data_IF_595054533373
#
_entry.id   IF_595054533373
#
_cell.length_a   1.000
_cell.length_b   1.000
_cell.length_c   1.000
_cell.angle_alpha   90.00
_cell.angle_beta   90.00
_cell.angle_gamma   90.00
#
_symmetry.space_group_name_H-M   'P 1'
#
loop_
_entity.id
_entity.type
_entity.pdbx_description
1 polymer ?
#
# COMPACT_ATOMS: atom_id res chain seq x y z
N UNK A 1 12.80 26.13 4.51
CA UNK A 1 14.81 25.14 4.30
C UNK A 1 15.56 26.71 4.15
N UNK A 2 16.33 27.10 4.94
CA UNK A 2 17.39 28.10 4.31
C UNK A 2 18.37 27.13 3.20
N UNK A 3 19.16 27.80 2.10
CA UNK A 3 19.75 27.38 1.17
C UNK A 3 19.21 26.33 -0.20
N UNK A 4 17.83 26.15 -0.04
CA UNK A 4 17.50 24.77 -1.07
C UNK A 4 17.73 24.74 -2.32
N UNK A 5 17.72 26.06 -2.80
CA UNK A 5 18.47 26.07 -4.33
C UNK A 5 19.83 25.93 -4.60
N UNK A 6 20.61 26.41 -3.58
CA UNK A 6 22.12 26.30 -3.29
C UNK A 6 22.69 24.31 -3.39
N UNK A 7 21.70 23.46 -2.32
CA UNK A 7 21.84 22.75 -2.53
C UNK A 7 21.64 21.79 -3.56
N UNK A 8 19.99 21.82 -4.28
CA UNK A 8 19.48 21.57 -5.32
C UNK A 8 20.60 21.44 -6.80
N UNK A 9 20.84 22.69 -6.84
CA UNK A 9 21.92 23.51 -7.96
C UNK A 9 23.63 21.96 -8.09
N UNK A 10 23.64 21.77 -6.98
CA UNK A 10 24.76 20.71 -6.83
C UNK A 10 24.81 19.36 -6.72
N UNK A 11 23.09 19.09 -7.19
CA UNK A 11 22.79 17.82 -7.05
C UNK A 11 22.91 16.96 -8.87
N UNK A 12 23.52 15.97 -8.77
CA UNK A 12 23.13 15.20 -9.97
C UNK A 12 22.40 13.96 -10.66
N UNK A 13 21.20 13.63 -11.04
CA UNK A 13 20.65 12.34 -11.36
C UNK A 13 19.18 12.07 -10.36
N UNK A 14 19.39 11.07 -9.96
CA UNK A 14 18.74 10.30 -8.64
C UNK A 14 18.76 11.74 -7.56
N UNK A 15 20.13 11.84 -7.13
CA UNK A 15 20.16 12.52 -6.38
C UNK A 15 19.95 14.12 -5.88
N UNK A 16 19.48 14.27 -7.52
CA UNK A 16 18.70 15.93 -7.85
C UNK A 16 16.57 15.54 -7.31
N UNK A 17 16.83 14.72 -7.61
CA UNK A 17 15.17 13.89 -7.38
C UNK A 17 14.49 13.94 -6.03
N UNK A 18 15.20 13.11 -5.01
CA UNK A 18 15.39 12.99 -3.81
C UNK A 18 15.56 14.46 -3.05
N UNK A 19 16.29 15.47 -3.31
CA UNK A 19 16.36 16.57 -3.13
C UNK A 19 15.31 17.42 -3.31
N UNK A 20 14.98 17.45 -4.43
CA UNK A 20 13.28 18.20 -4.90
C UNK A 20 12.13 17.31 -3.74
N UNK A 21 11.88 16.10 -3.35
CA UNK A 21 11.08 15.44 -3.01
C UNK A 21 11.42 15.57 -1.73
N UNK A 22 12.32 15.67 -1.18
CA UNK A 22 12.47 16.19 0.39
C UNK A 22 12.33 17.76 0.72
N UNK A 23 12.82 18.42 -0.12
CA UNK A 23 12.14 20.33 0.24
C UNK A 23 10.80 20.42 -0.23
N UNK A 24 9.65 19.14 -1.19
CA UNK A 24 8.42 19.03 -0.73
C UNK A 24 7.52 18.11 0.25
N UNK A 25 8.57 17.50 0.43
CA UNK A 25 8.40 16.78 1.79
C UNK A 25 8.20 17.71 2.94
N UNK A 26 9.14 18.63 3.22
CA UNK A 26 9.56 19.60 4.64
C UNK A 26 9.00 20.39 4.11
N UNK A 27 8.60 21.41 3.04
CA UNK A 27 7.49 22.33 3.10
C UNK A 27 6.46 21.78 3.68
N UNK A 28 5.72 20.60 3.38
CA UNK A 28 4.57 20.54 4.15
C UNK A 28 4.71 20.39 5.67
N UNK A 29 5.85 19.36 6.15
CA UNK A 29 6.19 20.20 7.71
C UNK A 29 5.98 20.83 8.06
N UNK A 30 6.93 21.98 7.08
CA UNK A 30 6.68 23.41 7.98
C UNK A 30 5.22 24.01 8.41
N UNK A 31 4.77 23.68 6.92
CA UNK A 31 2.98 24.09 7.00
C UNK A 31 1.88 23.43 8.01
N UNK A 32 2.34 22.16 8.59
CA UNK A 32 1.81 21.46 9.67
C UNK A 32 2.47 21.91 10.81
N UNK A 33 3.29 22.60 11.02
CA UNK A 33 4.18 23.23 12.61
C UNK A 33 3.38 24.81 12.51
N UNK A 34 3.60 25.73 11.54
CA UNK A 34 2.55 26.85 11.37
C UNK A 34 1.59 26.77 11.50
N UNK A 35 0.46 25.33 11.76
CA UNK A 35 -0.90 25.15 11.60
C UNK A 35 -0.99 24.69 13.08
N UNK A 36 -0.16 23.92 13.36
CA UNK A 36 0.03 23.84 15.06
C UNK A 36 0.11 24.57 16.11
N UNK A 37 1.04 25.92 15.77
CA UNK A 37 1.20 27.11 16.29
C UNK A 37 -0.09 27.42 16.37
N UNK A 38 -0.75 28.00 15.22
CA UNK A 38 -1.74 28.53 15.14
C UNK A 38 -3.01 27.97 16.20
N UNK A 39 -3.29 26.88 15.76
CA UNK A 39 -4.24 26.17 16.75
C UNK A 39 -3.64 25.64 18.12
N UNK A 40 -2.60 26.38 18.68
CA UNK A 40 -1.88 27.05 20.23
C UNK A 40 -1.35 25.01 20.80
N UNK A 41 -0.63 24.53 19.78
CA UNK A 41 -0.75 23.11 19.99
C UNK A 41 -1.90 22.08 20.40
N UNK A 42 -2.97 22.36 20.65
CA UNK A 42 -4.14 21.50 21.23
C UNK A 42 -4.39 20.36 20.76
N UNK A 43 -3.87 19.57 21.11
CA UNK A 43 -3.46 17.74 20.86
C UNK A 43 -4.52 17.73 19.85
N UNK A 44 -5.88 17.46 20.62
CA UNK A 44 -7.30 16.96 19.96
C UNK A 44 -7.87 17.47 18.61
N UNK A 45 -7.48 19.11 18.94
CA UNK A 45 -7.73 19.73 17.60
C UNK A 45 -6.71 19.89 16.27
N UNK A 46 -5.45 19.37 16.66
CA UNK A 46 -4.27 19.16 15.55
C UNK A 46 -4.07 17.50 15.02
N UNK A 47 -4.88 16.77 15.83
CA UNK A 47 -4.92 15.53 15.03
C UNK A 47 -6.10 15.54 14.47
N UNK A 48 -7.20 15.84 14.94
CA UNK A 48 -8.45 15.99 13.96
C UNK A 48 -8.33 16.46 12.73
N UNK A 49 -7.59 17.79 12.79
CA UNK A 49 -6.99 18.59 11.77
C UNK A 49 -6.08 17.61 10.71
N UNK A 50 -4.78 17.43 10.93
CA UNK A 50 -4.20 16.28 10.69
C UNK A 50 -4.82 15.21 9.84
N UNK A 51 -6.19 14.36 10.03
CA UNK A 51 -6.46 13.04 10.08
C UNK A 51 -7.30 13.44 8.50
N UNK A 52 -8.30 14.75 8.95
CA UNK A 52 -8.94 15.13 8.08
C UNK A 52 -8.09 15.60 6.94
N UNK A 53 -7.34 16.40 6.61
CA UNK A 53 -6.17 16.32 6.19
C UNK A 53 -5.23 15.85 5.09
N UNK A 54 -4.52 14.94 5.83
CA UNK A 54 -3.41 13.81 5.19
C UNK A 54 -4.02 12.86 5.58
N UNK A 55 -4.73 12.44 6.62
CA UNK A 55 -5.11 11.31 7.06
C UNK A 55 -6.07 10.08 5.72
N UNK A 56 -6.97 11.24 4.79
CA UNK A 56 -7.45 10.39 4.05
C UNK A 56 -6.78 9.86 2.54
N UNK A 57 -5.58 10.40 2.54
CA UNK A 57 -4.93 9.94 1.49
C UNK A 57 -3.83 8.96 2.03
N UNK A 58 -3.58 9.00 3.39
CA UNK A 58 -2.99 7.57 3.78
C UNK A 58 -3.64 6.45 3.97
N UNK A 59 -4.78 6.44 4.11
CA UNK A 59 -6.32 5.27 4.39
C UNK A 59 -6.49 4.58 2.99
N UNK A 60 -6.47 6.00 2.19
CA UNK A 60 -6.48 5.19 0.72
C UNK A 60 -4.72 4.23 0.07
N UNK A 61 -4.36 4.94 0.31
CA UNK A 61 -2.95 4.29 0.03
C UNK A 61 -2.65 3.01 0.44
N UNK A 62 -3.66 2.77 1.94
CA UNK A 62 -3.57 1.45 2.71
C UNK A 62 -4.14 0.31 2.07
N UNK A 63 -5.18 1.39 1.41
CA UNK A 63 -6.12 0.83 1.29
C UNK A 63 -5.75 0.07 -0.69
N UNK A 64 -5.02 0.20 -1.25
CA UNK A 64 -4.55 -0.04 -2.61
C UNK A 64 -4.31 -1.40 -2.52
N UNK A 65 -3.66 -2.11 -1.88
CA UNK A 65 -3.37 -3.68 -1.56
C UNK A 65 -4.42 -4.62 -1.25
N UNK A 66 -5.20 -3.95 -0.86
CA UNK A 66 -6.18 -4.91 -0.58
C UNK A 66 -7.30 -4.85 -1.74
N UNK A 67 -7.33 -4.50 -2.70
CA UNK A 67 -7.60 -4.72 -4.54
C UNK A 67 -7.41 -6.06 -4.49
N UNK A 68 -6.15 -6.32 -4.65
CA UNK A 68 -6.06 -7.60 -4.98
C UNK A 68 -6.34 -9.07 -4.20
N UNK A 69 -6.17 -8.42 -2.89
CA UNK A 69 -7.13 -9.69 -1.58
C UNK A 69 -8.74 -10.00 -2.05
N UNK A 70 -9.32 -9.00 -2.96
CA UNK A 70 -10.81 -9.32 -3.20
C UNK A 70 -10.63 -10.74 -4.10
N UNK A 71 -9.73 -10.69 -5.12
CA UNK A 71 -10.05 -12.06 -6.02
C UNK A 71 -9.40 -13.37 -4.99
N UNK A 72 -8.56 -13.24 -3.85
CA UNK A 72 -8.76 -14.54 -2.94
C UNK A 72 -9.71 -14.86 -2.42
N UNK A 73 -10.73 -13.92 -2.02
CA UNK A 73 -11.77 -14.04 -1.31
C UNK A 73 -12.94 -14.70 -2.30
N UNK A 74 -12.97 -14.44 -3.75
CA UNK A 74 -13.98 -14.82 -4.63
C UNK A 74 -13.33 -16.08 -5.17
N UNK A 75 -12.50 -16.56 -5.03
CA UNK A 75 -11.98 -17.32 -5.82
C UNK A 75 -11.11 -18.38 -5.04
N UNK A 76 -11.05 -18.26 -3.85
CA UNK A 76 -10.02 -18.66 -2.54
C UNK A 76 -8.70 -19.22 -3.05
N UNK A 77 -7.83 -19.91 -2.24
CA UNK A 77 -6.57 -19.64 -2.26
C UNK A 77 -5.81 -21.16 -2.42
N UNK A 78 -5.67 -21.95 -3.23
CA UNK A 78 -5.01 -23.50 -3.03
C UNK A 78 -6.42 -23.98 -3.06
N UNK A 79 -6.44 -25.01 -2.17
CA UNK A 79 -7.51 -26.13 -1.64
C UNK A 79 -8.53 -25.38 -0.79
N UNK A 80 -8.36 -23.92 -0.71
CA UNK A 80 -9.33 -23.29 0.51
C UNK A 80 -10.25 -22.63 -0.65
N UNK A 81 -11.54 -22.90 -0.78
CA UNK A 81 -12.69 -22.36 -1.52
C UNK A 81 -13.02 -20.74 -1.48
N UNK A 82 -13.24 -20.20 -2.52
CA UNK A 82 -13.40 -19.06 -2.38
C UNK A 82 -15.31 -19.15 -2.68
N UNK A 83 -15.82 -17.99 -2.30
CA UNK A 83 -17.39 -17.64 -2.88
C UNK A 83 -17.77 -18.47 -4.40
N UNK A 84 -17.03 -18.30 -5.03
CA UNK A 84 -17.03 -18.61 -6.56
C UNK A 84 -16.01 -19.77 -6.70
N UNK A 85 -15.85 -20.68 -5.83
CA UNK A 85 -16.01 -21.95 -6.03
C UNK A 85 -15.38 -22.30 -7.52
N UNK A 86 -14.38 -22.99 -8.26
CA UNK A 86 -14.69 -23.44 -9.49
C UNK A 86 -15.21 -24.94 -9.65
N UNK A 87 -15.86 -25.39 -10.39
CA UNK A 87 -16.21 -26.82 -10.41
C UNK A 87 -15.10 -27.70 -10.83
N UNK A 88 -15.10 -28.51 -9.75
CA UNK A 88 -14.02 -29.58 -9.70
C UNK A 88 -14.93 -31.47 -9.65
N UNK A 89 -14.29 -32.18 -9.47
CA UNK A 89 -14.77 -33.51 -9.34
C UNK A 89 -15.26 -34.10 -7.57
N UNK A 90 -14.18 -32.92 -6.76
CA UNK A 90 -14.77 -33.47 -5.66
C UNK A 90 -15.67 -31.95 -4.95
N UNK A 91 -16.19 -31.38 -5.70
CA UNK A 91 -17.03 -30.08 -5.18
C UNK A 91 -18.41 -30.13 -5.74
N UNK A 92 -18.36 -30.46 -7.20
CA UNK A 92 -19.57 -30.71 -7.69
C UNK A 92 -19.81 -32.20 -8.37
N UNK A 93 -20.70 -33.09 -7.84
CA UNK A 93 -20.19 -34.30 -7.68
C UNK A 93 -20.64 -34.62 -9.22
N UNK A 94 -19.94 -35.12 -10.33
CA UNK A 94 -20.30 -35.35 -11.52
C UNK A 94 -20.38 -33.69 -12.36
N UNK A 95 -20.54 -33.09 -12.22
CA UNK A 95 -20.14 -32.11 -13.23
C UNK A 95 -18.92 -32.44 -14.39
N UNK A 96 -18.22 -32.57 -13.89
CA UNK A 96 -16.92 -32.91 -14.80
C UNK A 96 -17.09 -34.40 -15.24
N UNK A 97 -16.63 -34.43 -16.65
CA UNK A 97 -16.25 -35.98 -17.20
C UNK A 97 -15.17 -36.34 -16.65
N UNK A 98 -14.73 -37.63 -17.27
CA UNK A 98 -13.58 -38.46 -16.98
C UNK A 98 -12.79 -37.88 -18.34
N UNK A 99 -12.66 -36.77 -19.03
CA UNK A 99 -11.76 -35.95 -19.27
C UNK A 99 -10.95 -34.61 -19.36
N UNK A 100 -11.75 -34.63 -17.87
CA UNK A 100 -11.70 -33.08 -17.28
C UNK A 100 -12.75 -31.86 -18.14
N UNK A 101 -13.71 -32.22 -18.76
CA UNK A 101 -14.48 -31.04 -19.22
C UNK A 101 -15.76 -31.06 -18.16
N UNK A 102 -16.22 -29.58 -18.05
CA UNK A 102 -17.67 -29.49 -17.58
C UNK A 102 -18.58 -30.33 -18.62
N UNK A 103 -19.83 -31.05 -17.95
CA UNK A 103 -20.37 -31.90 -18.73
C UNK A 103 -21.31 -30.56 -19.21
N UNK A 104 -22.01 -31.21 -20.54
CA UNK A 104 -23.42 -30.45 -21.07
C UNK A 104 -24.43 -30.98 -21.32
N UNK A 105 -24.20 -32.09 -20.43
CA UNK A 105 -25.71 -32.77 -19.81
C UNK A 105 -25.68 -33.57 -18.24
N UNK A 106 -26.94 -33.89 -17.90
CA UNK A 106 -28.22 -33.40 -18.09
C UNK A 106 -28.15 -32.11 -18.04
N UNK A 107 -29.37 -31.29 -18.77
CA UNK A 107 -29.70 -29.37 -18.87
C UNK A 107 -29.07 -28.81 -17.65
N UNK A 108 -29.14 -29.24 -16.56
CA UNK A 108 -29.08 -28.98 -15.40
C UNK A 108 -27.39 -28.50 -14.90
N UNK A 109 -26.43 -29.51 -15.62
CA UNK A 109 -25.31 -29.23 -15.07
C UNK A 109 -24.96 -28.15 -16.48
N UNK A 110 -25.37 -28.41 -17.81
CA UNK A 110 -25.27 -27.77 -19.47
C UNK A 110 -25.48 -25.78 -18.22
N UNK A 111 -26.35 -25.95 -17.77
CA UNK A 111 -26.93 -24.38 -16.93
C UNK A 111 -26.00 -24.31 -15.85
N UNK A 112 -25.01 -24.61 -15.48
CA UNK A 112 -24.46 -24.40 -14.34
C UNK A 112 -23.85 -22.94 -14.32
N UNK A 113 -23.98 -22.06 -13.48
CA UNK A 113 -23.58 -20.45 -13.18
C UNK A 113 -22.45 -20.52 -13.39
N UNK A 114 -21.64 -21.21 -12.79
CA UNK A 114 -20.11 -21.72 -12.76
C UNK A 114 -19.04 -22.26 -14.12
N UNK A 115 -20.09 -22.58 -14.88
CA UNK A 115 -19.64 -23.35 -16.26
C UNK A 115 -18.70 -22.19 -17.40
N UNK A 116 -19.35 -20.97 -17.07
CA UNK A 116 -18.10 -20.01 -17.64
C UNK A 116 -17.33 -20.08 -17.11
N UNK A 117 -16.84 -19.72 -15.66
CA UNK A 117 -15.53 -20.19 -15.15
C UNK A 117 -14.86 -20.98 -15.49
N UNK A 118 -15.08 -21.94 -15.23
CA UNK A 118 -14.75 -23.89 -15.72
C UNK A 118 -14.32 -23.19 -16.81
N UNK A 119 -14.91 -22.76 -17.95
CA UNK A 119 -14.56 -22.73 -19.44
C UNK A 119 -13.28 -21.42 -19.81
N UNK A 120 -12.87 -20.93 -18.49
CA UNK A 120 -11.92 -19.88 -18.75
C UNK A 120 -10.80 -20.24 -17.36
N UNK A 121 -10.79 -21.38 -16.75
CA UNK A 121 -10.07 -21.57 -15.36
C UNK A 121 -8.60 -21.06 -15.60
N UNK A 122 -8.19 -21.20 -16.74
CA UNK A 122 -6.85 -21.15 -17.05
C UNK A 122 -6.38 -19.54 -17.10
N UNK A 123 -7.32 -18.51 -17.63
CA UNK A 123 -7.50 -17.38 -17.48
C UNK A 123 -7.37 -16.85 -16.54
N UNK A 124 -8.35 -17.19 -15.21
CA UNK A 124 -8.72 -17.13 -13.78
C UNK A 124 -7.50 -17.31 -13.56
N UNK A 125 -6.72 -18.40 -13.15
CA UNK A 125 -5.54 -19.05 -12.54
C UNK A 125 -4.22 -17.84 -12.73
N UNK A 126 -4.49 -17.33 -13.97
CA UNK A 126 -3.50 -15.99 -14.32
C UNK A 126 -3.61 -14.81 -13.92
N UNK A 127 -4.96 -14.44 -13.46
CA UNK A 127 -5.81 -13.31 -13.10
C UNK A 127 -4.98 -13.09 -11.64
N UNK A 128 -5.30 -14.69 -11.20
CA UNK A 128 -5.07 -14.84 -9.86
C UNK A 128 -3.43 -14.62 -9.36
N UNK A 129 -2.57 -15.00 -10.00
CA UNK A 129 -1.43 -14.88 -9.97
C UNK A 129 -0.74 -13.37 -10.29
N UNK A 130 -1.45 -12.49 -11.26
CA UNK A 130 -1.16 -11.00 -11.40
C UNK A 130 -1.69 -10.51 -10.51
N UNK A 131 -2.72 -10.73 -9.40
CA UNK A 131 -3.06 -10.25 -8.10
C UNK A 131 -2.24 -10.22 -7.30
N UNK A 132 -1.71 -11.40 -7.37
CA UNK A 132 -1.13 -11.91 -6.33
C UNK A 132 0.18 -10.72 -6.22
N UNK A 133 0.71 -10.56 -7.36
CA UNK A 133 1.90 -9.90 -7.65
C UNK A 133 2.09 -8.92 -7.60
N UNK A 134 1.11 -8.14 -7.67
CA UNK A 134 0.32 -6.83 -7.84
C UNK A 134 0.78 -6.27 -6.31
N UNK A 135 -0.62 -7.07 -5.42
CA UNK A 135 -1.29 -7.35 -4.06
C UNK A 135 0.65 -7.09 -3.52
N UNK A 136 1.46 -7.78 -3.63
CA UNK A 136 2.78 -7.73 -2.72
C UNK A 136 3.83 -6.63 -3.31
N UNK A 137 3.47 -6.10 -4.69
CA UNK A 137 4.51 -4.77 -5.00
C UNK A 137 3.94 -3.70 -5.04
N UNK A 138 2.28 -3.60 -4.30
CA UNK A 138 2.06 -2.57 -3.59
C UNK A 138 2.07 -2.69 -2.30
N UNK A 139 2.28 -3.43 -1.69
CA UNK A 139 2.44 -3.53 0.45
C UNK A 139 3.71 -2.90 0.09
N UNK A 140 4.84 -3.29 -0.70
CA UNK A 140 6.06 -3.32 -0.84
C UNK A 140 6.32 -1.23 -1.08
N UNK A 141 5.97 -1.28 -2.00
CA UNK A 141 5.58 0.47 -2.26
C UNK A 141 5.01 1.14 -0.98
N UNK A 142 3.79 0.66 -0.86
CA UNK A 142 3.49 1.59 0.28
C UNK A 142 4.38 1.29 1.98
N UNK A 143 5.26 0.36 1.97
CA UNK A 143 6.20 0.14 2.94
C UNK A 143 7.29 0.95 2.65
N UNK A 144 7.67 1.04 1.60
CA UNK A 144 8.69 1.80 1.03
C UNK A 144 8.06 3.48 1.12
N UNK A 145 7.14 3.51 1.08
CA UNK A 145 6.73 5.00 1.18
C UNK A 145 6.33 5.20 2.56
N UNK A 146 5.94 4.76 3.68
CA UNK A 146 5.78 4.73 5.02
C UNK A 146 7.32 5.17 5.88
N UNK A 147 8.22 4.16 5.07
CA UNK A 147 9.60 4.26 5.95
C UNK A 147 10.51 5.56 5.46
N UNK A 148 10.27 6.11 4.18
CA UNK A 148 10.23 7.48 3.43
C UNK A 148 10.06 8.76 4.30
N UNK A 149 8.82 8.47 4.45
CA UNK A 149 8.24 10.00 5.37
C UNK A 149 8.82 9.74 6.91
N UNK A 150 9.15 8.43 7.50
CA UNK A 150 9.43 8.34 8.89
C UNK A 150 11.26 9.25 9.00
N UNK A 151 11.84 8.11 7.96
CA UNK A 151 13.07 8.99 7.84
C UNK A 151 12.92 9.67 7.44
N UNK A 152 12.23 11.12 6.51
CA UNK A 152 12.09 12.77 6.28
C UNK A 152 11.55 13.22 7.58
N UNK A 153 10.78 12.71 8.11
CA UNK A 153 10.40 13.10 9.61
C UNK A 153 11.50 13.36 10.55
N UNK A 154 12.49 12.82 10.78
CA UNK A 154 13.44 12.56 11.80
C UNK A 154 14.35 13.40 11.22
N UNK A 155 14.65 13.31 10.09
CA UNK A 155 15.50 14.51 9.29
C UNK A 155 15.22 15.99 9.40
N UNK A 156 14.03 15.75 9.29
CA UNK A 156 13.27 17.59 9.30
C UNK A 156 13.89 18.15 10.62
N UNK A 157 13.22 17.05 11.96
CA UNK A 157 13.63 17.27 12.98
C UNK A 157 15.05 17.59 14.28
N UNK A 158 15.89 16.86 13.19
CA UNK A 158 17.33 16.90 13.30
C UNK A 158 17.47 18.38 12.53
N UNK A 159 17.16 18.76 11.35
CA UNK A 159 17.72 20.19 10.98
C UNK A 159 17.20 21.00 11.59
N UNK A 160 16.07 21.08 12.27
CA UNK A 160 14.92 21.93 13.29
C UNK A 160 16.11 22.17 14.22
N UNK A 161 16.43 21.44 14.94
CA UNK A 161 17.52 21.39 16.23
C UNK A 161 18.65 21.57 16.09
N UNK A 162 19.32 21.69 15.09
CA UNK A 162 20.24 22.66 14.78
C UNK A 162 21.47 21.32 14.83
N UNK A 163 21.04 19.61 15.09
CA UNK A 163 21.84 19.01 14.88
C UNK A 163 22.79 18.42 14.07
N UNK A 164 23.84 17.51 13.99
CA UNK A 164 24.71 17.39 13.01
C UNK A 164 24.67 15.86 12.79
N UNK A 165 25.95 14.97 12.44
CA UNK A 165 25.80 13.94 11.89
C UNK A 165 25.80 13.04 13.82
N UNK A 166 24.98 12.46 13.96
CA UNK A 166 25.04 11.39 15.11
C UNK A 166 24.98 10.20 15.35
N UNK A 167 25.49 9.35 16.47
CA UNK A 167 25.93 8.02 16.77
C UNK A 167 24.46 7.37 16.67
N UNK A 168 24.13 6.08 16.79
CA UNK A 168 23.20 5.80 17.13
C UNK A 168 22.08 5.54 18.29
N UNK A 169 22.84 5.69 19.93
CA UNK A 169 22.33 6.12 20.61
C UNK A 169 22.48 7.69 21.32
N UNK A 170 22.54 9.01 20.27
CA UNK A 170 22.26 9.67 20.16
C UNK A 170 21.01 10.07 19.24
N UNK A 171 20.92 9.20 18.03
CA UNK A 171 19.75 8.88 17.52
C UNK A 171 18.60 7.82 18.27
N UNK A 172 18.75 7.40 18.98
CA UNK A 172 17.44 6.62 19.96
C UNK A 172 16.99 8.06 20.64
N UNK A 173 18.31 8.48 21.75
CA UNK A 173 17.69 9.59 22.52
C UNK A 173 16.93 10.57 21.90
N UNK A 174 17.05 10.95 21.23
CA UNK A 174 16.83 12.19 20.24
C UNK A 174 15.57 11.90 19.72
N UNK A 175 15.04 10.39 19.15
CA UNK A 175 13.54 10.02 19.02
C UNK A 175 12.71 9.87 20.48
N UNK A 176 13.56 9.37 21.38
CA UNK A 176 12.47 9.06 23.11
C UNK A 176 12.23 10.51 22.70
N UNK A 177 13.05 11.64 22.80
CA UNK A 177 12.64 13.39 23.33
C UNK A 177 11.51 13.71 22.67
N UNK A 178 11.28 13.60 20.95
CA UNK A 178 10.26 14.35 20.42
C UNK A 178 8.98 12.88 20.04
N UNK A 179 8.92 11.80 20.36
CA UNK A 179 7.95 10.64 19.78
C UNK A 179 7.72 10.02 21.35
#
# INVERSE_FOLDING_TARGET
MKNYKNRYMKKKGLSKLDCYYENKVFEKFCNICDIAEKMKYDKKRSKSFFLKKYGKALIILALIPSLGLIYYILFGVGKNPGILELCDNNTTNGHIDGSGNHKDTPEDIANCFRKPLYDNKETLEIIGHVNFIFSLVMITIVLFVVFYILLKIIKYEKIKSGKGKMSVKEYYRFCKDIF
#
